data_IF_836537989578
#
_entry.id   IF_836537989578
#
_cell.length_a   1.000
_cell.length_b   1.000
_cell.length_c   1.000
_cell.angle_alpha   90.00
_cell.angle_beta   90.00
_cell.angle_gamma   90.00
#
_symmetry.space_group_name_H-M   'P 1'
#
loop_
_entity.id
_entity.type
_entity.pdbx_description
1 polymer ?
#
# COMPACT_ATOMS: atom_id res chain seq x y z
N UNK A 1 38.50 -40.62 20.52
CA UNK A 1 38.13 -39.46 21.01
C UNK A 1 38.12 -38.66 19.55
N UNK A 2 37.06 -38.17 18.95
CA UNK A 2 37.07 -37.16 17.55
C UNK A 2 36.34 -35.48 18.44
N UNK A 3 37.25 -34.91 18.31
CA UNK A 3 36.79 -33.34 18.63
C UNK A 3 35.87 -33.27 17.65
N UNK A 4 34.71 -32.84 17.57
CA UNK A 4 34.01 -31.88 17.24
C UNK A 4 34.39 -30.87 17.25
N UNK A 5 34.41 -30.12 15.91
CA UNK A 5 34.60 -28.70 15.47
C UNK A 5 33.49 -27.98 15.58
N UNK A 6 33.16 -27.21 16.86
CA UNK A 6 32.33 -25.97 16.93
C UNK A 6 31.96 -25.31 15.75
N UNK A 7 31.05 -25.44 14.93
CA UNK A 7 30.79 -24.64 13.66
C UNK A 7 30.30 -23.30 13.89
N UNK A 8 31.44 -22.58 13.99
CA UNK A 8 30.51 -21.19 14.39
C UNK A 8 29.64 -20.44 13.11
N UNK A 9 28.43 -20.55 13.81
CA UNK A 9 27.53 -19.92 13.09
C UNK A 9 27.57 -18.41 12.75
N UNK A 10 28.25 -18.26 12.09
CA UNK A 10 28.50 -16.65 11.64
C UNK A 10 27.03 -16.39 11.10
N UNK A 11 26.27 -15.15 11.92
CA UNK A 11 25.44 -14.20 11.41
C UNK A 11 25.43 -14.32 9.82
N UNK A 12 24.07 -15.14 9.59
CA UNK A 12 23.50 -15.41 8.34
C UNK A 12 22.79 -14.38 7.63
N UNK A 13 22.87 -13.15 8.09
CA UNK A 13 21.62 -11.98 7.75
C UNK A 13 22.61 -10.67 7.29
N UNK A 14 22.56 -11.40 5.64
CA UNK A 14 23.37 -10.44 4.68
C UNK A 14 22.55 -9.28 4.57
N UNK A 15 22.68 -7.91 4.43
CA UNK A 15 22.15 -6.47 4.20
C UNK A 15 21.18 -6.61 2.67
N UNK A 16 21.68 -7.65 2.08
CA UNK A 16 21.03 -8.12 0.87
C UNK A 16 19.43 -8.99 1.55
N UNK A 17 19.32 -9.76 2.34
CA UNK A 17 18.36 -10.40 3.20
C UNK A 17 17.18 -9.43 3.88
N UNK A 18 18.23 -8.51 4.60
CA UNK A 18 17.36 -7.62 5.31
C UNK A 18 16.23 -6.69 3.78
N UNK A 19 17.22 -6.60 2.95
CA UNK A 19 16.57 -5.76 2.00
C UNK A 19 15.11 -5.86 1.05
N UNK A 20 15.48 -7.66 0.75
CA UNK A 20 14.20 -8.42 0.34
C UNK A 20 13.30 -8.60 0.97
N UNK A 21 13.30 -8.48 2.33
CA UNK A 21 11.99 -8.85 3.56
C UNK A 21 11.59 -7.76 3.75
N UNK A 22 11.80 -6.30 3.50
CA UNK A 22 10.72 -5.29 3.48
C UNK A 22 10.46 -4.79 1.85
N UNK A 23 11.23 -5.66 1.11
CA UNK A 23 10.68 -5.71 -0.30
C UNK A 23 9.48 -6.37 -0.36
N UNK A 24 9.07 -7.38 0.41
CA UNK A 24 8.39 -8.51 0.33
C UNK A 24 7.18 -8.18 1.26
N UNK A 25 7.25 -7.12 2.02
CA UNK A 25 6.06 -6.98 2.94
C UNK A 25 5.67 -5.59 1.96
N UNK A 26 5.90 -4.60 1.03
CA UNK A 26 5.28 -4.26 0.02
C UNK A 26 4.26 -4.88 -0.62
N UNK A 27 4.58 -6.32 -1.03
CA UNK A 27 3.98 -7.05 -2.01
C UNK A 27 2.74 -6.79 -2.47
N UNK A 28 1.78 -7.07 -1.13
CA UNK A 28 0.80 -7.49 -1.05
C UNK A 28 -0.13 -6.03 -0.93
N UNK A 29 0.83 -4.76 -0.57
CA UNK A 29 0.10 -3.70 -0.71
C UNK A 29 -0.41 -3.47 -2.14
N UNK A 30 0.58 -3.61 -3.21
CA UNK A 30 0.88 -3.36 -4.33
C UNK A 30 -0.28 -4.46 -5.02
N UNK A 31 -0.59 -5.61 -4.39
CA UNK A 31 -1.34 -6.47 -5.14
C UNK A 31 -3.05 -5.86 -4.67
N UNK A 32 -3.04 -5.62 -3.88
CA UNK A 32 -4.36 -4.95 -3.22
C UNK A 32 -4.95 -3.91 -3.90
N UNK A 33 -4.17 -3.03 -4.23
CA UNK A 33 -3.94 -1.79 -5.25
C UNK A 33 -4.34 -2.57 -6.77
N UNK A 34 -3.96 -3.19 -7.16
CA UNK A 34 -4.04 -4.05 -8.57
C UNK A 34 -5.27 -4.42 -8.15
N UNK A 35 -5.62 -4.63 -7.34
CA UNK A 35 -7.01 -5.34 -7.34
C UNK A 35 -8.53 -4.62 -7.15
N UNK A 36 -8.18 -3.47 -6.65
CA UNK A 36 -9.40 -2.17 -6.76
C UNK A 36 -8.78 -1.82 -8.37
N UNK A 37 -8.07 -1.95 -8.56
CA UNK A 37 -7.94 -1.22 -10.04
C UNK A 37 -8.50 -2.27 -11.28
N UNK A 38 -8.52 -3.45 -11.08
CA UNK A 38 -9.23 -4.38 -12.06
C UNK A 38 -10.74 -4.18 -12.04
N UNK A 39 -11.43 -3.68 -10.89
CA UNK A 39 -12.94 -2.86 -11.47
C UNK A 39 -13.05 -1.92 -12.43
N UNK A 40 -11.97 -1.29 -12.55
CA UNK A 40 -11.95 -0.11 -13.38
C UNK A 40 -11.63 -0.37 -14.51
N UNK A 41 -10.83 -1.61 -14.79
CA UNK A 41 -10.26 -1.95 -16.34
C UNK A 41 -11.23 -2.73 -16.94
N UNK A 42 -12.14 -3.26 -16.64
CA UNK A 42 -13.48 -3.94 -17.28
C UNK A 42 -14.53 -3.12 -18.33
N UNK A 43 -14.25 -2.19 -18.16
CA UNK A 43 -15.11 -0.83 -18.76
C UNK A 43 -14.62 0.06 -19.54
N UNK A 44 -13.81 -0.11 -20.60
CA UNK A 44 -13.50 -0.22 -21.50
C UNK A 44 -14.46 1.25 -22.47
N UNK A 45 -14.07 2.17 -22.37
CA UNK A 45 -14.48 3.21 -23.13
C UNK A 45 -15.52 3.71 -23.46
N UNK A 46 -16.86 3.06 -24.02
CA UNK A 46 -18.21 3.69 -24.23
C UNK A 46 -19.30 3.56 -23.11
N UNK A 47 -19.16 3.37 -21.57
CA UNK A 47 -20.24 3.96 -20.99
C UNK A 47 -19.67 4.36 -20.10
N UNK A 48 -19.45 5.79 -20.13
CA UNK A 48 -18.76 6.99 -19.65
C UNK A 48 -20.52 7.45 -18.41
N UNK A 49 -21.11 7.41 -19.57
CA UNK A 49 -22.53 7.91 -19.29
C UNK A 49 -23.54 6.90 -17.89
N UNK A 50 -22.55 5.57 -17.63
CA UNK A 50 -23.34 5.18 -16.72
C UNK A 50 -22.70 4.92 -15.27
N UNK A 51 -21.75 5.65 -15.54
CA UNK A 51 -20.53 5.82 -14.50
C UNK A 51 -21.35 6.02 -12.88
N UNK A 52 -22.36 6.42 -12.50
CA UNK A 52 -23.34 6.68 -11.51
C UNK A 52 -24.22 5.14 -11.11
N UNK A 53 -24.43 4.63 -12.19
CA UNK A 53 -24.69 3.14 -12.12
C UNK A 53 -23.78 1.91 -11.43
N UNK A 54 -22.38 2.15 -12.26
CA UNK A 54 -21.19 1.51 -11.90
C UNK A 54 -20.36 1.61 -10.28
N UNK A 55 -20.93 2.74 -9.95
CA UNK A 55 -20.13 3.07 -8.60
C UNK A 55 -21.80 2.52 -7.75
N UNK A 56 -22.89 2.47 -7.96
CA UNK A 56 -23.83 2.01 -6.94
C UNK A 56 -23.56 0.40 -7.14
N UNK A 57 -23.35 -0.14 -7.99
CA UNK A 57 -23.30 -2.39 -8.38
C UNK A 57 -21.95 -2.21 -7.31
N UNK A 58 -20.76 -1.39 -7.55
CA UNK A 58 -19.28 -2.05 -7.31
C UNK A 58 -18.75 -1.40 -6.12
N UNK A 59 -19.89 -0.33 -5.64
CA UNK A 59 -19.36 0.38 -4.53
C UNK A 59 -18.63 -0.58 -3.05
N UNK A 60 -19.06 -1.55 -2.95
CA UNK A 60 -19.06 -2.16 -1.72
C UNK A 60 -17.59 -3.25 -1.89
N UNK A 61 -17.70 -3.78 -3.02
CA UNK A 61 -15.78 -4.45 -3.85
C UNK A 61 -14.84 -3.66 -3.37
N UNK A 62 -15.51 -2.10 -4.35
CA UNK A 62 -13.92 -1.30 -4.33
C UNK A 62 -13.88 -0.87 -3.08
N UNK A 63 -15.32 -0.99 -1.84
CA UNK A 63 -14.79 -0.42 -0.66
C UNK A 63 -13.85 -1.30 -0.18
N UNK A 64 -13.85 -3.01 0.09
CA UNK A 64 -13.49 -3.98 0.85
C UNK A 64 -12.16 -3.61 -0.04
N UNK A 65 -11.67 -3.30 -1.58
CA UNK A 65 -10.23 -3.54 -1.93
C UNK A 65 -9.61 -2.64 -1.29
N UNK A 66 -10.21 -1.06 -1.46
CA UNK A 66 -9.74 -0.13 -0.54
C UNK A 66 -9.01 0.04 1.05
N UNK A 67 -10.02 -0.82 1.38
CA UNK A 67 -10.07 -1.81 3.15
C UNK A 67 -8.75 -2.28 3.21
N UNK A 68 -8.35 -3.15 2.03
CA UNK A 68 -7.23 -4.01 2.06
C UNK A 68 -6.18 -3.44 1.91
N UNK A 69 -6.24 -2.58 0.93
CA UNK A 69 -5.24 -1.60 0.79
C UNK A 69 -4.79 -0.44 1.62
N UNK A 70 -5.57 -0.40 2.60
CA UNK A 70 -5.08 0.27 4.11
C UNK A 70 -4.88 -0.45 5.38
N UNK A 71 -5.27 -1.79 4.98
CA UNK A 71 -4.78 -2.39 6.47
C UNK A 71 -3.73 -3.03 5.84
N UNK A 72 -2.86 -3.13 4.36
CA UNK A 72 -1.43 -3.48 4.28
C UNK A 72 -0.86 -1.76 4.16
N UNK A 73 -1.42 -1.02 4.40
CA UNK A 73 -0.50 0.37 4.79
C UNK A 73 -0.55 0.71 6.09
N UNK A 74 -1.02 0.37 7.09
CA UNK A 74 -1.08 0.06 8.41
C UNK A 74 -0.10 -0.79 8.79
N UNK A 75 0.01 -2.46 7.91
CA UNK A 75 0.54 -3.28 8.43
C UNK A 75 2.37 -2.71 8.37
N UNK A 76 2.46 -2.59 6.91
CA UNK A 76 3.90 -2.02 6.52
C UNK A 76 4.23 -0.77 7.35
N UNK A 77 3.46 -0.07 7.87
CA UNK A 77 4.16 1.10 8.53
C UNK A 77 4.46 0.73 10.03
N UNK A 78 3.92 -0.38 10.82
CA UNK A 78 3.88 -0.81 11.99
C UNK A 78 4.93 -1.57 12.24
N UNK A 79 5.45 -2.07 11.15
CA UNK A 79 6.42 -3.16 10.74
C UNK A 79 8.08 -2.60 10.64
N UNK A 80 7.91 -1.21 9.90
CA UNK A 80 8.69 -0.06 9.36
C UNK A 80 9.11 0.85 11.10
N UNK A 81 8.28 0.89 11.57
CA UNK A 81 8.46 1.88 13.13
C UNK A 81 8.03 3.22 12.25
N UNK A 82 6.98 3.34 11.40
CA UNK A 82 6.71 4.67 10.67
C UNK A 82 6.20 5.11 11.27
N UNK A 83 5.64 6.38 12.18
CA UNK A 83 4.58 7.05 11.83
C UNK A 83 3.91 7.42 11.41
N UNK A 84 2.54 6.79 10.48
CA UNK A 84 1.88 7.13 9.64
C UNK A 84 1.46 8.34 9.55
N UNK A 85 0.82 8.49 10.96
CA UNK A 85 -0.10 9.96 11.23
C UNK A 85 0.95 11.41 11.16
N UNK A 86 2.00 11.24 11.72
CA UNK A 86 3.09 12.24 11.35
C UNK A 86 3.22 12.48 10.20
N UNK A 87 3.36 11.95 9.31
CA UNK A 87 4.03 11.41 8.05
C UNK A 87 3.04 11.82 7.32
N UNK A 88 1.86 11.57 7.75
CA UNK A 88 0.29 12.07 6.69
C UNK A 88 0.37 13.46 6.97
N UNK A 89 0.56 13.76 8.05
CA UNK A 89 -0.16 15.38 8.48
C UNK A 89 0.72 16.33 7.75
N UNK A 90 1.90 15.81 7.59
CA UNK A 90 3.54 16.68 6.97
C UNK A 90 3.32 17.00 5.81
N UNK A 91 2.67 15.56 5.40
CA UNK A 91 2.64 15.54 3.66
C UNK A 91 1.17 16.42 3.08
N UNK A 92 0.43 15.93 4.17
CA UNK A 92 -0.85 17.01 4.19
C UNK A 92 -0.46 18.87 3.74
N UNK A 93 0.62 19.14 4.63
CA UNK A 93 0.87 20.69 5.14
C UNK A 93 1.25 20.73 3.60
N UNK A 94 2.17 19.99 2.93
CA UNK A 94 2.96 19.89 1.45
C UNK A 94 2.31 20.18 0.48
N UNK A 95 1.05 19.77 0.47
CA UNK A 95 0.07 19.56 -0.45
C UNK A 95 -0.78 20.48 -0.31
N UNK A 96 -0.98 21.37 0.58
CA UNK A 96 -1.67 22.44 0.74
C UNK A 96 -1.02 23.75 -0.04
N UNK A 97 0.32 23.52 0.26
CA UNK A 97 1.25 24.60 -0.73
C UNK A 97 1.09 24.30 -1.94
N UNK A 98 1.05 22.78 -2.49
CA UNK A 98 1.67 22.84 -4.03
C UNK A 98 0.09 22.60 -4.82
N UNK A 99 -1.10 22.11 -4.13
CA UNK A 99 -2.49 22.61 -4.94
C UNK A 99 -3.20 23.19 -3.72
N UNK A 100 -3.17 24.76 -3.78
CA UNK A 100 -4.30 25.41 -3.14
C UNK A 100 -5.63 25.13 -3.83
N UNK A 101 -6.04 24.37 -2.45
CA UNK A 101 -7.32 24.11 -2.48
C UNK A 101 -8.06 25.30 -2.93
N UNK A 102 -8.55 25.67 -4.01
CA UNK A 102 -9.45 26.40 -4.76
C UNK A 102 -10.56 26.26 -3.82
N UNK A 103 -11.25 27.39 -2.71
CA UNK A 103 -12.41 27.11 -2.24
C UNK A 103 -13.57 27.08 -3.45
N UNK A 104 -13.96 26.17 -3.65
CA UNK A 104 -15.30 26.44 -4.78
C UNK A 104 -15.91 26.96 -3.64
N UNK A 105 -16.34 28.07 -3.86
CA UNK A 105 -17.32 28.98 -3.13
C UNK A 105 -18.23 28.71 -2.81
N UNK A 106 -19.24 28.10 -1.77
CA UNK A 106 -20.76 27.72 -1.98
C UNK A 106 -21.15 26.84 -2.78
#
# INVERSE_FOLDING_TARGET
>A
MAKLKKTNTKDRTSSRDKFNEYKNMLLPLVLESAEVLKHFKLKSQKKVAKAGRFMKSNKDEIGEGLADVLYWVLMVSHDLGIDLKKSFDAKMEKNSGKFPIESKGK
#
